data_IF_203095243802
#
_entry.id   IF_203095243802
#
_cell.length_a   1.000
_cell.length_b   1.000
_cell.length_c   1.000
_cell.angle_alpha   90.00
_cell.angle_beta   90.00
_cell.angle_gamma   90.00
#
_symmetry.space_group_name_H-M   'P 1'
#
loop_
_entity.id
_entity.type
_entity.pdbx_description
1 polymer ?
#
# COMPACT_ATOMS: atom_id res chain seq x y z
N UNK A 1 76.86 31.03 7.40
CA UNK A 1 76.08 30.18 5.66
C UNK A 1 75.56 29.35 6.41
N UNK A 2 74.32 29.21 6.45
CA UNK A 2 72.95 29.02 7.14
C UNK A 2 72.23 27.82 6.28
N UNK A 3 72.18 26.83 6.24
CA UNK A 3 71.33 26.54 4.70
C UNK A 3 70.20 25.98 5.41
N UNK A 4 69.23 26.90 4.66
CA UNK A 4 67.31 26.20 5.27
C UNK A 4 67.01 24.97 5.42
N UNK A 5 66.29 24.75 6.26
CA UNK A 5 65.35 23.52 6.45
C UNK A 5 64.43 23.05 5.37
N UNK A 6 64.55 21.64 5.13
CA UNK A 6 63.46 21.40 3.91
C UNK A 6 61.92 20.84 4.72
N UNK A 7 61.77 21.19 5.76
CA UNK A 7 60.79 20.56 6.67
C UNK A 7 59.02 21.51 6.28
N UNK A 8 59.22 22.56 5.87
CA UNK A 8 58.04 23.81 5.42
C UNK A 8 57.30 23.41 4.26
N UNK A 9 58.08 22.91 3.13
CA UNK A 9 57.50 22.34 1.68
C UNK A 9 56.86 21.20 1.93
N UNK A 10 57.13 19.74 2.88
CA UNK A 10 56.06 18.80 3.45
C UNK A 10 54.62 18.93 4.08
N UNK A 11 54.84 19.56 4.44
CA UNK A 11 53.78 20.21 5.43
C UNK A 11 52.82 20.67 4.79
N UNK A 12 53.03 21.80 3.47
CA UNK A 12 51.74 22.39 2.71
C UNK A 12 51.23 21.36 1.45
N UNK A 13 51.90 20.02 1.66
CA UNK A 13 51.58 19.09 0.12
C UNK A 13 50.76 18.13 1.15
N UNK A 14 51.26 17.95 2.55
CA UNK A 14 50.01 17.08 2.53
C UNK A 14 48.80 17.56 3.08
N UNK A 15 48.76 19.04 3.82
CA UNK A 15 47.68 19.56 3.67
C UNK A 15 46.55 19.83 2.74
N UNK A 16 46.91 19.88 1.72
CA UNK A 16 46.49 20.14 0.02
C UNK A 16 45.88 18.93 -0.33
N UNK A 17 46.46 17.49 0.28
CA UNK A 17 46.26 16.80 -0.10
C UNK A 17 44.74 16.00 1.07
N UNK A 18 44.94 16.34 2.42
CA UNK A 18 43.38 15.94 3.03
C UNK A 18 42.42 16.79 2.34
N UNK A 19 42.57 17.81 1.67
CA UNK A 19 41.37 19.02 1.30
C UNK A 19 40.95 18.50 0.16
N UNK A 20 41.53 17.42 -1.18
CA UNK A 20 40.79 17.05 -1.87
C UNK A 20 40.68 15.78 -1.71
N UNK A 21 40.41 14.89 -0.54
CA UNK A 21 39.81 13.17 -0.05
C UNK A 21 38.55 13.90 0.72
N UNK A 22 38.06 14.64 1.62
CA UNK A 22 37.11 15.49 1.95
C UNK A 22 36.38 15.58 0.72
N UNK A 23 36.49 16.28 -0.47
CA UNK A 23 35.62 16.90 -1.19
C UNK A 23 34.67 15.81 -2.47
N UNK A 24 35.46 14.12 -1.73
CA UNK A 24 34.91 12.92 -2.80
C UNK A 24 33.86 12.50 -2.27
N UNK A 25 33.16 12.90 -0.67
CA UNK A 25 32.27 12.50 -0.24
C UNK A 25 30.71 12.96 -0.65
N UNK A 26 30.53 13.35 -1.80
CA UNK A 26 29.55 14.04 -2.25
C UNK A 26 29.02 13.01 -3.30
N UNK A 27 27.78 12.56 -3.42
CA UNK A 27 27.10 11.91 -4.17
C UNK A 27 27.74 10.53 -4.40
N UNK A 28 27.46 9.07 -3.57
CA UNK A 28 26.86 7.90 -3.94
C UNK A 28 25.28 8.32 -4.18
N UNK A 29 24.99 8.03 -5.55
CA UNK A 29 23.79 8.15 -6.14
C UNK A 29 22.86 7.14 -4.82
N UNK A 30 22.04 7.76 -4.24
CA UNK A 30 21.27 6.72 -3.03
C UNK A 30 20.64 5.61 -3.79
N UNK A 31 20.90 4.39 -4.26
CA UNK A 31 20.60 3.68 -5.20
C UNK A 31 18.87 4.29 -5.14
N UNK A 32 18.34 4.27 -6.15
CA UNK A 32 16.78 4.63 -6.24
C UNK A 32 16.18 4.04 -5.30
N UNK A 33 15.44 4.70 -4.32
CA UNK A 33 14.73 3.18 -3.24
C UNK A 33 13.32 2.95 -3.94
N UNK A 34 13.49 1.89 -4.87
CA UNK A 34 12.51 1.25 -5.46
C UNK A 34 11.14 1.30 -5.18
N UNK A 35 10.52 2.49 -5.51
CA UNK A 35 8.98 3.09 -4.48
C UNK A 35 8.01 2.37 -5.75
N UNK A 36 7.30 1.27 -5.56
CA UNK A 36 6.43 0.90 -6.04
C UNK A 36 5.24 1.48 -6.00
N UNK A 37 5.12 2.10 -5.17
CA UNK A 37 3.61 3.02 -4.90
C UNK A 37 3.65 4.21 -5.67
N UNK A 38 4.94 4.76 -6.00
CA UNK A 38 4.89 5.81 -7.00
C UNK A 38 4.43 7.36 -6.20
N UNK A 39 4.73 7.31 -5.25
CA UNK A 39 4.23 8.47 -4.32
C UNK A 39 5.65 9.48 -4.39
N UNK A 40 5.61 10.84 -3.80
CA UNK A 40 7.07 11.34 -3.63
C UNK A 40 7.95 10.68 -2.68
N UNK A 41 9.24 10.67 -3.25
CA UNK A 41 10.12 9.75 -2.75
C UNK A 41 10.41 10.20 -1.22
N UNK A 42 10.23 11.49 -0.78
CA UNK A 42 10.42 12.07 0.30
C UNK A 42 9.10 11.61 1.81
N UNK A 43 8.48 11.18 1.14
CA UNK A 43 7.33 10.79 1.64
C UNK A 43 7.06 8.53 2.03
N UNK A 44 7.98 8.15 0.70
CA UNK A 44 7.50 6.43 0.48
C UNK A 44 8.83 5.95 2.12
N UNK A 45 9.87 6.62 2.71
CA UNK A 45 10.52 5.71 4.03
C UNK A 45 8.58 5.95 5.13
N UNK A 46 8.68 7.08 5.32
CA UNK A 46 7.23 7.69 6.34
C UNK A 46 6.27 6.44 6.00
N UNK A 47 5.92 6.23 4.55
CA UNK A 47 4.95 4.95 4.14
C UNK A 47 5.63 3.74 4.73
N UNK A 48 6.85 3.60 4.50
CA UNK A 48 7.17 2.00 4.98
C UNK A 48 6.74 2.03 6.21
N UNK A 49 7.45 2.83 7.04
CA UNK A 49 7.87 2.91 8.92
C UNK A 49 5.75 2.71 9.33
N UNK A 50 5.12 3.57 8.45
CA UNK A 50 3.96 3.19 8.99
C UNK A 50 3.16 2.21 8.11
N UNK A 51 3.46 1.63 7.55
CA UNK A 51 3.02 -0.05 6.90
C UNK A 51 3.51 -0.63 7.76
N UNK A 52 4.72 -0.95 8.54
CA UNK A 52 5.39 -1.46 9.07
C UNK A 52 5.17 -1.77 10.64
N UNK A 53 4.59 -0.70 10.98
CA UNK A 53 3.45 -0.49 12.23
C UNK A 53 2.34 -0.06 12.33
N UNK A 54 2.13 -0.62 11.05
CA UNK A 54 0.43 -0.11 11.10
C UNK A 54 -0.79 -1.04 12.21
N UNK A 55 -0.03 -2.36 12.79
CA UNK A 55 -0.63 -3.02 13.91
C UNK A 55 -0.75 -2.34 15.32
N UNK A 56 0.55 -1.45 15.41
CA UNK A 56 0.60 -0.82 16.74
C UNK A 56 0.36 1.09 17.01
N UNK A 57 -0.12 1.70 17.72
CA UNK A 57 -0.27 2.67 17.91
C UNK A 57 0.53 3.67 17.16
N UNK A 58 1.49 3.38 17.14
CA UNK A 58 2.61 4.22 16.78
C UNK A 58 2.53 4.03 15.15
N UNK A 59 2.08 3.38 14.31
CA UNK A 59 1.19 3.49 13.18
C UNK A 59 0.45 4.18 13.11
N UNK A 60 -0.35 4.94 14.08
CA UNK A 60 -1.61 5.68 13.52
C UNK A 60 -1.01 7.03 13.39
N UNK A 61 0.10 7.51 14.56
CA UNK A 61 0.99 8.80 14.36
C UNK A 61 1.68 8.93 13.35
N UNK A 62 2.33 8.01 12.71
CA UNK A 62 2.98 8.02 11.32
C UNK A 62 2.26 8.28 10.46
N UNK A 63 1.09 7.98 10.53
CA UNK A 63 0.46 7.60 9.41
C UNK A 63 -0.42 8.84 9.53
N UNK A 64 -0.52 9.79 10.41
CA UNK A 64 -0.94 11.31 10.52
C UNK A 64 0.12 12.26 9.75
N UNK A 65 1.24 11.66 10.44
CA UNK A 65 2.64 12.62 9.81
C UNK A 65 2.62 12.64 8.31
N UNK A 66 2.59 11.14 7.78
CA UNK A 66 2.41 10.75 6.08
C UNK A 66 1.55 11.97 5.76
N UNK A 67 0.38 11.91 6.19
CA UNK A 67 -0.86 12.10 5.57
C UNK A 67 -0.81 13.93 5.48
N UNK A 68 -0.24 14.69 6.89
CA UNK A 68 -0.01 16.02 6.69
C UNK A 68 0.85 16.71 6.09
N UNK A 69 2.23 15.76 5.63
CA UNK A 69 3.43 15.60 4.30
C UNK A 69 3.23 15.94 3.09
N UNK A 70 1.95 14.63 2.89
CA UNK A 70 1.23 14.69 1.65
C UNK A 70 0.61 15.79 1.44
N UNK A 71 -0.07 16.00 2.04
CA UNK A 71 -0.99 17.86 2.16
C UNK A 71 -0.06 18.39 1.64
N UNK A 72 0.84 18.70 2.35
CA UNK A 72 2.23 19.87 1.80
C UNK A 72 2.79 19.99 0.47
N UNK A 73 3.06 18.93 0.29
CA UNK A 73 3.23 17.99 -1.17
C UNK A 73 2.20 17.60 -2.58
N UNK A 74 1.37 18.04 -1.67
CA UNK A 74 0.38 18.03 -2.82
C UNK A 74 -0.12 16.32 -3.60
N UNK A 75 0.94 15.32 -2.62
CA UNK A 75 0.74 13.86 -3.10
C UNK A 75 -0.61 13.32 -2.71
N UNK A 76 -1.81 13.50 -3.23
CA UNK A 76 -2.90 12.77 -3.51
C UNK A 76 -3.14 11.32 -3.31
N UNK A 77 -1.93 10.51 -3.70
CA UNK A 77 -1.74 8.95 -3.28
C UNK A 77 -1.19 8.85 -2.19
N UNK A 78 -0.44 9.38 -1.53
CA UNK A 78 0.14 8.94 -0.30
C UNK A 78 -0.59 9.51 0.88
N UNK A 79 -1.46 10.68 0.43
CA UNK A 79 -3.20 11.15 1.45
C UNK A 79 -3.67 9.63 1.56
N UNK A 80 -4.01 8.69 0.38
CA UNK A 80 -5.07 7.63 0.36
C UNK A 80 -3.98 6.99 1.17
N UNK A 81 -3.02 6.41 0.76
CA UNK A 81 -1.79 5.54 1.41
C UNK A 81 -2.10 5.94 3.00
N UNK A 82 -2.12 7.01 3.35
CA UNK A 82 -2.04 7.05 5.02
C UNK A 82 -3.12 6.44 5.68
N UNK A 83 -4.29 6.70 4.97
CA UNK A 83 -5.95 6.15 5.35
C UNK A 83 -5.95 4.95 5.66
N UNK A 84 -5.02 4.26 5.00
CA UNK A 84 -5.04 2.46 4.65
C UNK A 84 -4.34 2.12 6.50
N UNK A 85 -3.61 2.72 7.13
CA UNK A 85 -3.13 2.03 8.08
C UNK A 85 -3.88 2.26 8.88
N UNK A 86 -4.42 3.19 9.56
CA UNK A 86 -5.84 3.44 10.57
C UNK A 86 -6.88 2.08 10.17
N UNK A 87 -7.38 1.73 8.87
CA UNK A 87 -8.26 0.15 8.60
C UNK A 87 -7.24 -0.51 9.25
N UNK A 88 -5.88 -0.89 8.50
CA UNK A 88 -4.96 -2.22 9.02
C UNK A 88 -5.05 -2.19 10.52
N UNK A 89 -5.31 -1.09 11.17
CA UNK A 89 -4.90 -1.11 13.13
C UNK A 89 -6.06 -1.12 13.27
N UNK A 90 -6.85 -1.01 12.87
CA UNK A 90 -8.31 -1.68 13.82
C UNK A 90 -9.39 -2.72 13.69
N UNK A 91 -8.79 -3.28 12.34
CA UNK A 91 -9.21 -4.79 11.64
C UNK A 91 -7.81 -5.58 12.75
N UNK A 92 -6.91 -5.30 13.60
CA UNK A 92 -6.09 -5.81 13.87
C UNK A 92 -6.43 -5.54 15.53
N UNK A 93 -7.61 -5.00 16.00
CA UNK A 93 -7.90 -4.73 16.97
C UNK A 93 -9.58 -5.05 17.74
N UNK A 94 -9.66 -5.59 16.37
CA UNK A 94 -11.37 -6.43 16.06
C UNK A 94 -12.66 -5.34 15.93
N UNK A 95 -12.01 -3.89 16.32
CA UNK A 95 -13.08 -2.77 16.84
C UNK A 95 -14.22 -2.36 15.51
N UNK A 96 -15.12 -3.14 15.26
CA UNK A 96 -16.47 -3.09 14.49
C UNK A 96 -16.53 -1.59 13.68
N UNK A 97 -16.85 -0.60 14.99
CA UNK A 97 -17.20 0.61 15.18
C UNK A 97 -16.17 1.65 14.39
N UNK A 98 -14.95 1.64 14.47
CA UNK A 98 -13.61 2.28 13.98
C UNK A 98 -13.44 1.48 12.72
N UNK A 99 -13.60 0.18 12.72
CA UNK A 99 -13.32 -0.03 11.14
C UNK A 99 -13.89 0.61 10.27
N UNK A 100 -15.61 0.55 10.32
CA UNK A 100 -16.43 1.11 9.35
C UNK A 100 -15.91 2.53 9.00
N UNK A 101 -15.62 3.42 10.36
CA UNK A 101 -15.45 4.65 10.14
C UNK A 101 -14.05 4.81 9.18
N UNK A 102 -13.27 3.77 9.66
CA UNK A 102 -11.74 3.80 8.69
C UNK A 102 -12.01 3.76 7.60
N UNK A 103 -12.89 2.66 7.35
CA UNK A 103 -13.20 2.10 5.71
C UNK A 103 -13.89 3.17 4.79
N UNK A 104 -14.55 3.77 5.54
CA UNK A 104 -15.54 4.60 5.20
C UNK A 104 -14.78 6.18 4.79
N UNK A 105 -14.10 6.52 6.07
CA UNK A 105 -12.96 7.66 5.22
C UNK A 105 -12.25 7.18 4.66
N UNK A 106 -11.16 6.06 4.14
CA UNK A 106 -10.39 5.60 2.74
C UNK A 106 -11.70 6.03 1.67
N UNK A 107 -12.30 5.31 1.63
CA UNK A 107 -13.37 5.35 0.47
C UNK A 107 -13.51 7.20 0.36
N UNK A 108 -13.81 7.78 1.53
CA UNK A 108 -14.48 9.17 0.57
C UNK A 108 -12.97 9.51 0.37
N UNK A 109 -11.79 9.69 0.52
CA UNK A 109 -10.51 10.25 0.30
C UNK A 109 -9.63 9.96 -0.52
N UNK A 110 -10.04 8.47 -1.55
CA UNK A 110 -9.56 8.00 -2.21
C UNK A 110 -10.64 8.13 -4.03
N UNK A 111 -11.93 7.95 -3.67
CA UNK A 111 -12.76 9.30 -4.17
C UNK A 111 -12.74 9.71 -4.52
N UNK A 112 -12.64 11.33 -3.63
CA UNK A 112 -11.98 12.78 -4.27
C UNK A 112 -10.68 13.25 -4.58
N UNK A 113 -9.73 11.78 -4.16
CA UNK A 113 -9.10 12.00 -5.20
C UNK A 113 -8.59 11.08 -6.25
N UNK A 114 -9.42 10.28 -6.51
CA UNK A 114 -9.75 9.68 -7.51
C UNK A 114 -8.72 8.66 -7.90
N UNK A 115 -8.39 7.84 -6.96
CA UNK A 115 -7.74 6.73 -6.54
C UNK A 115 -8.55 5.50 -6.18
N UNK A 116 -9.68 5.11 -7.24
CA UNK A 116 -10.49 4.47 -7.29
C UNK A 116 -9.79 2.78 -6.54
N UNK A 117 -8.88 2.09 -6.80
CA UNK A 117 -8.35 1.21 -6.69
C UNK A 117 -7.77 1.02 -4.92
N UNK A 118 -7.77 2.70 -4.25
CA UNK A 118 -7.99 2.15 -3.14
C UNK A 118 -9.09 2.29 -1.91
N UNK A 119 -10.05 2.91 -2.64
CA UNK A 119 -11.73 2.73 -2.24
C UNK A 119 -12.02 1.45 -2.50
N UNK A 120 -11.67 0.44 -3.41
CA UNK A 120 -12.23 -0.75 -3.77
C UNK A 120 -11.75 -1.53 -2.56
N UNK A 121 -10.05 -1.60 -2.54
CA UNK A 121 -9.48 -2.19 -0.98
C UNK A 121 -10.02 -1.83 0.23
N UNK A 122 -11.02 -0.40 0.58
CA UNK A 122 -11.44 -0.34 2.01
C UNK A 122 -12.81 -1.33 1.74
N UNK A 123 -13.47 -1.26 0.92
CA UNK A 123 -14.34 -2.14 0.67
C UNK A 123 -14.23 -4.10 1.11
N UNK A 124 -13.03 -4.51 0.16
CA UNK A 124 -12.81 -6.02 0.45
C UNK A 124 -12.31 -6.11 1.65
N UNK A 125 -11.32 -5.14 2.20
CA UNK A 125 -11.00 -5.67 3.80
C UNK A 125 -11.50 -5.64 4.89
N UNK A 126 -12.82 -4.28 4.67
CA UNK A 126 -13.96 -4.71 5.56
C UNK A 126 -14.69 -6.12 5.30
N UNK A 127 -14.90 -6.40 4.00
CA UNK A 127 -15.51 -8.12 4.16
C UNK A 127 -14.55 -8.70 4.60
N UNK A 128 -13.47 -9.39 3.75
CA UNK A 128 -12.35 -10.16 4.63
C UNK A 128 -12.91 -10.23 6.22
N UNK A 129 -12.59 -9.05 6.51
CA UNK A 129 -12.80 -8.64 8.16
C UNK A 129 -13.91 -9.55 8.70
N UNK A 130 -15.10 -9.17 8.19
CA UNK A 130 -16.16 -9.70 8.85
C UNK A 130 -16.11 -11.05 8.31
N UNK A 131 -15.72 -11.68 7.67
CA UNK A 131 -15.63 -12.90 7.07
C UNK A 131 -14.77 -13.98 8.02
N UNK A 132 -13.63 -13.46 8.17
CA UNK A 132 -12.53 -14.05 9.16
C UNK A 132 -13.84 -13.77 11.01
N UNK A 133 -14.43 -13.21 10.87
CA UNK A 133 -14.87 -13.33 12.19
C UNK A 133 -16.60 -14.10 12.24
N UNK A 134 -16.00 -15.20 11.11
CA UNK A 134 -17.34 -15.93 10.87
C UNK A 134 -18.95 -15.16 10.56
N UNK A 135 -19.13 -14.12 10.39
CA UNK A 135 -20.17 -12.73 10.03
C UNK A 135 -20.34 -13.43 8.45
N UNK A 136 -20.37 -14.25 7.88
CA UNK A 136 -20.84 -14.56 6.10
C UNK A 136 -21.58 -13.87 6.09
N UNK A 137 -23.04 -13.72 6.82
CA UNK A 137 -23.91 -13.02 5.92
C UNK A 137 -23.73 -11.64 5.77
N UNK A 138 -23.30 -10.69 6.42
CA UNK A 138 -23.06 -9.20 6.84
C UNK A 138 -21.90 -9.06 5.60
N UNK A 139 -20.84 -9.93 5.82
CA UNK A 139 -19.88 -9.59 4.83
C UNK A 139 -20.12 -9.94 2.87
N UNK A 140 -20.99 -11.01 2.91
CA UNK A 140 -22.13 -11.39 1.68
C UNK A 140 -23.06 -9.42 1.52
N UNK A 141 -23.94 -9.29 1.93
CA UNK A 141 -24.37 -7.97 1.53
C UNK A 141 -23.48 -6.90 1.72
N UNK A 142 -22.41 -6.77 2.35
CA UNK A 142 -21.47 -5.52 1.70
C UNK A 142 -20.68 -5.89 0.39
N UNK A 143 -20.35 -7.41 -0.19
CA UNK A 143 -19.93 -7.63 -1.42
C UNK A 143 -20.78 -7.38 -2.42
N UNK A 144 -22.28 -7.57 -2.15
CA UNK A 144 -23.29 -7.34 -3.02
C UNK A 144 -23.45 -5.21 -3.25
N UNK A 145 -23.14 -5.00 -2.27
CA UNK A 145 -23.35 -3.39 -2.14
C UNK A 145 -21.85 -3.09 -3.10
N UNK A 146 -20.68 -3.88 -2.87
CA UNK A 146 -19.67 -3.40 -3.47
C UNK A 146 -19.87 -3.63 -4.96
N UNK A 147 -20.13 -4.71 -5.32
CA UNK A 147 -20.97 -5.42 -6.82
C UNK A 147 -21.25 -4.63 -7.03
N UNK A 148 -22.97 -3.99 -7.15
CA UNK A 148 -23.03 -2.73 -7.52
C UNK A 148 -22.50 -1.41 -7.51
N UNK A 149 -22.14 -0.89 -6.79
CA UNK A 149 -21.28 -0.32 -7.19
C UNK A 149 -19.97 -0.34 -8.01
N UNK A 150 -19.25 -1.35 -7.82
CA UNK A 150 -18.21 -2.07 -9.08
C UNK A 150 -18.36 -1.67 -10.34
N UNK A 151 -19.47 -2.30 -10.86
CA UNK A 151 -20.62 -1.99 -12.37
C UNK A 151 -20.92 -0.75 -12.53
N UNK A 152 -21.16 -0.06 -11.22
CA UNK A 152 -21.81 1.33 -12.11
C UNK A 152 -20.60 2.31 -12.55
N UNK A 153 -19.67 2.05 -11.45
CA UNK A 153 -17.70 3.16 -11.84
C UNK A 153 -17.70 2.39 -12.79
N UNK A 154 -18.25 1.06 -13.49
CA UNK A 154 -17.43 0.43 -14.58
C UNK A 154 -15.97 0.18 -14.37
N UNK A 155 -15.32 0.17 -13.27
CA UNK A 155 -13.62 0.38 -13.07
C UNK A 155 -13.43 -1.09 -12.73
N UNK A 156 -12.51 -1.74 -13.62
CA UNK A 156 -12.24 -2.73 -13.98
C UNK A 156 -11.78 -3.64 -12.87
N UNK A 157 -10.95 -2.64 -11.88
CA UNK A 157 -10.03 -3.28 -10.88
C UNK A 157 -11.38 -3.72 -9.53
N UNK A 158 -12.10 -2.82 -9.49
CA UNK A 158 -13.51 -2.76 -8.46
C UNK A 158 -14.02 -4.16 -9.01
N UNK A 159 -14.31 -4.67 -10.37
CA UNK A 159 -15.25 -5.51 -10.39
C UNK A 159 -14.85 -6.91 -10.50
N UNK A 160 -13.02 -6.62 -11.01
CA UNK A 160 -12.33 -8.18 -10.13
C UNK A 160 -12.49 -8.32 -9.09
N UNK A 161 -12.11 -7.17 -7.81
CA UNK A 161 -11.98 -7.19 -6.50
C UNK A 161 -13.45 -7.79 -6.10
N UNK A 162 -14.38 -7.36 -6.77
CA UNK A 162 -15.62 -7.87 -6.12
C UNK A 162 -15.66 -9.41 -6.39
N UNK A 163 -15.76 -9.92 -7.79
CA UNK A 163 -16.09 -11.32 -8.12
C UNK A 163 -14.89 -11.78 -7.32
N UNK A 164 -13.70 -11.62 -7.03
CA UNK A 164 -12.75 -12.96 -6.06
C UNK A 164 -13.00 -12.56 -4.62
N UNK A 165 -13.53 -11.70 -4.18
CA UNK A 165 -14.16 -11.99 -2.99
C UNK A 165 -15.69 -12.53 -2.37
N UNK A 166 -16.29 -12.19 -3.99
CA UNK A 166 -17.16 -13.71 -3.46
C UNK A 166 -16.75 -15.09 -3.70
N UNK A 167 -15.61 -15.39 -4.45
CA UNK A 167 -15.00 -16.89 -4.69
C UNK A 167 -14.49 -16.98 -2.72
N UNK A 168 -13.65 -15.87 -1.97
CA UNK A 168 -13.43 -15.91 -0.73
C UNK A 168 -14.33 -16.04 0.30
N UNK A 169 -15.85 -15.69 -0.19
CA UNK A 169 -16.79 -16.00 0.45
C UNK A 169 -17.61 -17.40 0.68
N UNK A 170 -17.89 -17.83 -0.48
CA UNK A 170 -18.06 -19.00 -0.86
C UNK A 170 -17.28 -20.29 -0.23
N UNK A 171 -15.80 -20.21 -0.41
CA UNK A 171 -15.10 -20.95 0.18
C UNK A 171 -15.33 -20.87 1.90
N UNK A 172 -15.43 -19.62 2.58
CA UNK A 172 -15.13 -19.52 3.79
C UNK A 172 -16.63 -20.57 4.22
N UNK A 173 -18.05 -20.95 3.26
CA UNK A 173 -18.51 -21.28 3.30
C UNK A 173 -18.89 -23.00 3.16
N UNK A 174 -17.38 -23.33 2.94
CA UNK A 174 -17.64 -24.62 2.32
C UNK A 174 -18.06 -24.92 1.07
N UNK A 175 -18.56 -24.15 0.74
CA UNK A 175 -19.75 -23.98 -1.26
C UNK A 175 -18.00 -24.23 -1.83
N UNK A 176 -17.20 -24.61 -2.06
CA UNK A 176 -16.06 -25.24 -2.64
C UNK A 176 -16.10 -24.91 -4.13
N UNK A 177 -17.74 -25.81 -5.21
CA UNK A 177 -17.65 -25.36 -6.25
C UNK A 177 -18.49 -23.95 -6.97
N UNK A 178 -18.96 -23.80 -5.80
CA UNK A 178 -18.94 -21.91 -6.18
C UNK A 178 -18.11 -21.39 -6.08
N UNK A 179 -17.08 -21.21 -5.12
CA UNK A 179 -15.62 -20.67 -4.98
C UNK A 179 -14.73 -20.92 -6.16
N UNK A 180 -14.75 -22.01 -6.61
CA UNK A 180 -13.59 -22.35 -8.02
C UNK A 180 -14.60 -21.16 -9.29
N UNK A 181 -15.91 -21.38 -9.30
CA UNK A 181 -16.52 -20.88 -10.55
C UNK A 181 -16.11 -19.24 -10.48
N UNK A 182 -16.09 -18.25 -8.99
CA UNK A 182 -15.96 -17.23 -9.16
C UNK A 182 -14.38 -16.86 -9.32
N UNK A 183 -13.52 -17.72 -8.56
CA UNK A 183 -12.52 -17.62 -8.85
C UNK A 183 -11.55 -17.50 -10.50
N UNK A 184 -12.42 -18.18 -11.02
CA UNK A 184 -12.08 -18.62 -12.36
C UNK A 184 -12.88 -17.45 -13.37
N UNK A 185 -13.88 -17.08 -12.62
CA UNK A 185 -14.26 -15.89 -13.35
C UNK A 185 -13.68 -14.69 -13.20
N UNK A 186 -13.07 -14.61 -12.04
CA UNK A 186 -12.32 -13.50 -11.66
C UNK A 186 -10.83 -13.65 -12.14
N UNK A 187 -10.05 -14.61 -12.42
CA UNK A 187 -9.09 -14.93 -13.54
C UNK A 187 -9.45 -14.51 -14.62
N UNK A 188 -10.34 -15.04 -15.95
CA UNK A 188 -10.92 -14.50 -17.09
C UNK A 188 -11.15 -13.22 -17.50
N UNK A 189 -11.78 -12.28 -16.14
CA UNK A 189 -12.37 -11.40 -16.30
C UNK A 189 -10.65 -10.64 -16.07
N UNK A 190 -9.92 -10.38 -15.56
CA UNK A 190 -8.62 -10.07 -15.29
C UNK A 190 -7.70 -10.56 -16.37
N UNK A 191 -7.49 -11.56 -16.96
CA UNK A 191 -6.79 -12.02 -17.90
C UNK A 191 -7.26 -10.54 -19.47
N UNK A 192 -8.85 -10.85 -19.52
CA UNK A 192 -9.35 -9.71 -20.45
C UNK A 192 -8.97 -8.43 -20.41
N UNK A 193 -9.55 -8.21 -18.94
CA UNK A 193 -9.73 -6.64 -18.66
C UNK A 193 -8.37 -5.68 -18.14
N UNK A 194 -7.26 -6.61 -17.57
CA UNK A 194 -6.09 -6.26 -16.91
C UNK A 194 -4.89 -6.87 -17.30
N UNK A 195 -4.80 -6.95 -18.89
CA UNK A 195 -3.38 -8.36 -19.03
C UNK A 195 -2.09 -7.54 -18.21
N UNK A 196 -1.85 -6.53 -17.88
CA UNK A 196 -0.56 -5.96 -17.20
C UNK A 196 -0.59 -6.51 -15.74
N UNK A 197 -1.37 -6.87 -15.06
CA UNK A 197 -1.62 -7.78 -13.85
C UNK A 197 -1.05 -9.22 -13.70
N UNK A 198 -0.49 -9.50 -12.56
CA UNK A 198 0.41 -10.93 -12.46
C UNK A 198 -1.23 -12.31 -12.18
N UNK A 199 -1.54 -13.06 -12.68
CA UNK A 199 -2.77 -13.90 -12.23
C UNK A 199 -2.37 -14.82 -11.13
N UNK A 200 -1.12 -15.21 -10.76
CA UNK A 200 -0.38 -15.91 -9.64
C UNK A 200 -0.91 -16.38 -8.69
N UNK A 201 -1.60 -15.16 -7.83
CA UNK A 201 -2.38 -14.92 -6.87
C UNK A 201 -4.06 -15.86 -6.89
N UNK A 202 -4.50 -15.55 -8.06
CA UNK A 202 -5.71 -16.21 -8.10
C UNK A 202 -5.43 -17.97 -8.71
N UNK A 203 -4.39 -18.35 -9.58
CA UNK A 203 -3.95 -19.70 -9.74
C UNK A 203 -3.68 -20.48 -8.75
N UNK A 204 -2.84 -19.69 -7.38
CA UNK A 204 -2.86 -20.00 -6.09
C UNK A 204 -4.33 -20.37 -5.40
N UNK A 205 -5.25 -19.60 -5.43
CA UNK A 205 -6.58 -19.79 -4.95
C UNK A 205 -7.32 -20.53 -5.61
N UNK A 206 -7.01 -21.14 -6.51
CA UNK A 206 -8.29 -22.24 -7.70
C UNK A 206 -7.02 -23.71 -6.75
N UNK A 207 -6.09 -23.61 -6.96
CA UNK A 207 -5.20 -24.42 -6.52
C UNK A 207 -5.08 -25.50 -5.18
N UNK A 208 -5.88 -23.97 -3.66
CA UNK A 208 -6.13 -24.31 -2.75
C UNK A 208 -7.57 -24.94 -2.34
N UNK A 209 -8.65 -24.67 -3.13
CA UNK A 209 -10.08 -24.69 -3.14
C UNK A 209 -9.90 -26.61 -2.91
#
# INVERSE_FOLDING_TARGET
>A
MLIPSNRTKRECILSRLCFLVLSVWVSLPSAAQNNPYKIDDALYPIYQRASKQARQQEGLLVADTLYQQALKLGDKKAQCLAYIIPLQFYISQKDDSKIEKASTDLKEISRANNYLQYYYHAWSSEIIYFLNQQRSLLALQKAEKMKKQAFADRYPYGIFSCIRTMGHIYKSRGNFDLSAQYYQEALDYMLKNMPDQDPSQLYLSLIHI
#
